data_IF_912764573044
#
_entry.id   IF_912764573044
#
_cell.length_a   1.000
_cell.length_b   1.000
_cell.length_c   1.000
_cell.angle_alpha   90.00
_cell.angle_beta   90.00
_cell.angle_gamma   90.00
#
_symmetry.space_group_name_H-M   'P 1'
#
loop_
_entity.id
_entity.type
_entity.pdbx_description
1 polymer ?
#
# COMPACT_ATOMS: atom_id res chain seq x y z
N UNK A 1 2.20 1.78 27.75
CA UNK A 1 2.36 2.42 26.42
C UNK A 1 1.41 1.56 25.53
N UNK A 2 0.91 2.40 24.49
CA UNK A 2 -0.03 2.09 23.38
C UNK A 2 0.92 2.22 21.98
N UNK A 3 0.90 1.19 21.62
CA UNK A 3 1.56 1.40 20.38
C UNK A 3 0.64 1.56 19.26
N UNK A 4 0.33 2.43 18.42
CA UNK A 4 -0.19 2.66 17.27
C UNK A 4 0.67 2.82 16.33
N UNK A 5 -0.41 2.57 14.94
CA UNK A 5 0.34 2.90 13.00
C UNK A 5 0.86 1.25 12.91
N UNK A 6 2.60 1.68 13.34
CA UNK A 6 3.71 0.37 12.70
C UNK A 6 3.80 -0.03 14.13
N UNK A 7 3.44 -1.58 14.08
CA UNK A 7 3.75 -2.63 14.86
C UNK A 7 5.00 -2.73 15.76
N UNK A 8 5.60 -2.84 16.69
CA UNK A 8 7.08 -2.98 17.19
C UNK A 8 6.95 -4.27 17.59
N UNK A 9 8.08 -4.84 17.34
CA UNK A 9 9.30 -5.96 17.39
C UNK A 9 8.56 -6.50 18.99
N UNK A 10 7.16 -6.67 18.76
CA UNK A 10 6.83 -7.65 20.24
C UNK A 10 7.84 -9.09 21.29
N UNK A 11 8.62 -9.85 20.04
CA UNK A 11 9.47 -10.74 20.19
C UNK A 11 10.67 -9.92 21.22
N UNK A 12 11.68 -9.25 20.47
CA UNK A 12 13.00 -8.44 20.99
C UNK A 12 11.97 -7.38 22.17
N UNK A 13 10.62 -6.79 22.64
CA UNK A 13 10.50 -6.38 23.33
C UNK A 13 10.05 -7.06 24.71
N UNK A 14 9.58 -8.03 24.63
CA UNK A 14 9.31 -9.34 25.27
C UNK A 14 10.92 -10.05 26.19
N UNK A 15 11.68 -9.94 25.28
CA UNK A 15 13.21 -10.20 25.61
C UNK A 15 13.73 -9.26 26.52
N UNK A 16 13.84 -7.93 26.35
CA UNK A 16 13.59 -7.20 26.80
C UNK A 16 13.05 -6.82 28.24
N UNK A 17 11.59 -7.49 28.40
CA UNK A 17 10.90 -7.09 30.01
C UNK A 17 10.15 -6.11 29.54
N UNK A 18 10.00 -5.93 28.29
CA UNK A 18 8.84 -4.95 28.10
C UNK A 18 7.48 -4.95 27.86
N UNK A 19 6.32 -4.44 27.39
CA UNK A 19 4.89 -4.72 27.29
C UNK A 19 4.54 -3.84 26.46
N UNK A 20 3.44 -4.29 25.68
CA UNK A 20 2.45 -3.11 25.27
C UNK A 20 1.13 -3.11 25.72
N UNK A 21 0.37 -2.36 26.30
CA UNK A 21 -1.16 -2.53 26.84
C UNK A 21 -1.94 -2.81 25.72
N UNK A 22 -1.98 -1.85 24.24
CA UNK A 22 -2.58 -2.25 23.25
C UNK A 22 -2.06 -1.91 21.98
N UNK A 23 -1.63 -2.12 21.10
CA UNK A 23 -1.42 -1.76 19.27
C UNK A 23 -2.88 -1.82 18.75
N UNK A 24 -3.12 -0.29 18.18
CA UNK A 24 -3.78 0.23 17.07
C UNK A 24 -3.17 0.30 15.77
N UNK A 25 -4.11 -0.11 14.76
CA UNK A 25 -3.56 0.22 13.50
C UNK A 25 -4.41 -0.27 12.47
N UNK A 26 -4.47 0.77 11.28
CA UNK A 26 -4.93 0.32 9.95
C UNK A 26 -4.76 -1.64 9.77
N UNK A 27 -5.92 -2.02 9.27
CA UNK A 27 -5.89 -3.68 9.04
C UNK A 27 -5.53 -3.65 7.33
N UNK A 28 -3.93 -3.55 7.52
CA UNK A 28 -3.45 -3.50 6.55
C UNK A 28 -3.24 -4.65 5.41
N UNK A 29 -3.59 -5.61 5.61
CA UNK A 29 -3.91 -6.75 4.84
C UNK A 29 -5.47 -6.12 3.91
N UNK A 30 -6.22 -5.70 4.73
CA UNK A 30 -7.71 -5.54 4.02
C UNK A 30 -7.60 -4.26 3.25
N UNK A 31 -6.53 -3.48 3.33
CA UNK A 31 -6.57 -1.99 2.25
C UNK A 31 -5.74 -2.93 1.30
N UNK A 32 -4.69 -3.92 0.97
CA UNK A 32 -3.94 -4.50 -0.27
C UNK A 32 -5.34 -5.51 -0.65
N UNK A 33 -6.11 -5.66 0.03
CA UNK A 33 -7.49 -6.13 -1.07
C UNK A 33 -7.88 -5.22 -1.46
N UNK A 34 -8.40 -4.40 -0.51
CA UNK A 34 -9.51 -3.40 -1.15
C UNK A 34 -8.86 -2.85 -2.37
N UNK A 35 -7.27 -2.23 -2.46
CA UNK A 35 -6.83 -1.94 -3.30
C UNK A 35 -6.64 -2.76 -4.79
N UNK A 36 -6.42 -4.05 -4.60
CA UNK A 36 -6.24 -4.97 -5.77
C UNK A 36 -7.75 -5.62 -6.58
N UNK A 37 -8.69 -5.84 -5.22
CA UNK A 37 -10.32 -5.58 -6.09
C UNK A 37 -10.74 -4.65 -6.87
N UNK A 38 -10.22 -3.16 -6.45
CA UNK A 38 -10.84 -2.32 -7.07
C UNK A 38 -9.90 -1.91 -8.69
N UNK A 39 -8.45 -2.36 -8.46
CA UNK A 39 -7.75 -3.02 -9.85
C UNK A 39 -8.51 -3.59 -10.76
N UNK A 40 -8.60 -5.25 -10.02
CA UNK A 40 -8.83 -5.93 -11.00
C UNK A 40 -10.49 -5.64 -11.64
N UNK A 41 -11.71 -4.87 -11.05
CA UNK A 41 -12.63 -4.24 -11.42
C UNK A 41 -12.28 -3.68 -12.65
N UNK A 42 -11.52 -2.29 -12.85
CA UNK A 42 -10.63 -1.22 -13.65
C UNK A 42 -10.39 -1.70 -14.80
N UNK A 43 -9.49 -2.92 -14.80
CA UNK A 43 -8.93 -3.83 -15.98
C UNK A 43 -9.98 -4.70 -16.26
N UNK A 44 -10.75 -5.10 -16.13
CA UNK A 44 -11.68 -6.19 -16.70
C UNK A 44 -11.63 -7.70 -16.35
N UNK A 45 -10.70 -7.79 -15.17
CA UNK A 45 -10.58 -9.22 -13.99
C UNK A 45 -9.24 -9.75 -15.18
N UNK A 46 -8.97 -8.86 -16.27
CA UNK A 46 -7.45 -10.06 -16.52
C UNK A 46 -6.17 -9.36 -17.03
N UNK A 47 -5.35 -9.82 -17.16
CA UNK A 47 -3.74 -8.92 -17.79
C UNK A 47 -2.65 -9.47 -16.21
N UNK A 48 -1.75 -8.83 -16.85
CA UNK A 48 -0.76 -9.13 -16.06
C UNK A 48 -0.75 -7.51 -14.70
N UNK A 49 -0.54 -7.80 -13.64
CA UNK A 49 -0.22 -6.71 -12.46
C UNK A 49 1.05 -6.53 -12.16
N UNK A 50 1.13 -5.74 -11.06
CA UNK A 50 2.61 -5.14 -10.85
C UNK A 50 2.26 -4.60 -9.50
N UNK A 51 3.17 -5.06 -8.20
CA UNK A 51 3.44 -4.53 -7.40
C UNK A 51 4.18 -3.45 -6.43
N UNK A 52 4.36 -2.31 -6.37
CA UNK A 52 5.42 -1.98 -5.50
C UNK A 52 5.54 -1.88 -4.14
N UNK A 53 6.36 -2.78 -4.08
CA UNK A 53 6.55 -2.45 -2.31
C UNK A 53 6.39 -1.49 -1.29
N UNK A 54 6.62 -1.51 -0.41
CA UNK A 54 7.22 -0.30 0.76
C UNK A 54 8.59 -0.63 1.34
N UNK A 55 8.37 -0.20 2.57
CA UNK A 55 10.42 -0.93 3.18
C UNK A 55 10.24 -2.31 3.19
N UNK A 56 11.23 -3.39 2.89
CA UNK A 56 11.08 -4.60 3.12
C UNK A 56 11.16 -4.59 4.90
N UNK A 57 10.53 -5.53 5.31
CA UNK A 57 10.55 -6.17 6.95
C UNK A 57 9.34 -4.73 7.64
N UNK A 58 8.78 -4.31 6.55
CA UNK A 58 7.72 -3.48 7.64
C UNK A 58 6.93 -4.28 7.57
N UNK A 59 5.96 -4.00 9.04
CA UNK A 59 4.73 -4.93 8.68
C UNK A 59 3.51 -4.55 7.63
N UNK A 60 3.52 -3.30 7.94
CA UNK A 60 2.25 -2.45 7.53
C UNK A 60 2.52 -2.91 5.70
N UNK A 61 3.71 -2.45 5.41
CA UNK A 61 4.15 -2.76 3.77
C UNK A 61 4.08 -4.44 3.42
N UNK A 62 4.62 -5.02 4.10
CA UNK A 62 4.19 -6.67 3.58
C UNK A 62 2.88 -7.25 3.76
N UNK A 63 2.12 -6.40 4.84
CA UNK A 63 0.56 -6.86 4.91
C UNK A 63 0.14 -6.49 3.86
N UNK A 64 0.02 -5.33 2.92
CA UNK A 64 -0.46 -4.33 2.22
C UNK A 64 -0.17 -5.30 0.71
N UNK A 65 1.33 -5.53 0.87
CA UNK A 65 1.76 -6.34 -0.37
C UNK A 65 0.84 -7.46 -0.40
N UNK A 66 0.73 -8.83 0.63
CA UNK A 66 0.64 -9.94 1.22
C UNK A 66 -1.40 -9.94 0.66
N UNK A 67 -1.76 -9.48 1.16
CA UNK A 67 -3.10 -8.98 0.79
C UNK A 67 -3.55 -8.49 -0.58
N UNK A 68 -2.78 -7.81 -1.14
CA UNK A 68 -2.96 -7.41 -2.61
C UNK A 68 -2.21 -8.97 -3.66
N UNK A 69 -1.91 -9.10 -3.64
CA UNK A 69 -0.81 -10.54 -4.06
C UNK A 69 -2.15 -11.65 -4.01
N UNK A 70 -2.25 -12.00 -2.62
CA UNK A 70 -3.37 -13.12 -3.12
C UNK A 70 -4.66 -12.82 -3.56
N UNK A 71 -5.30 -11.44 -3.32
CA UNK A 71 -6.10 -11.08 -4.39
C UNK A 71 -5.98 -11.18 -5.58
N UNK A 72 -4.93 -10.61 -6.48
CA UNK A 72 -4.66 -10.72 -7.73
C UNK A 72 -4.60 -12.20 -8.18
N UNK A 73 -4.36 -13.26 -7.53
CA UNK A 73 -4.39 -14.57 -7.38
C UNK A 73 -4.95 -15.10 -7.36
N UNK A 74 -6.30 -14.68 -6.70
CA UNK A 74 -7.42 -15.55 -6.19
C UNK A 74 -8.06 -15.17 -7.55
N UNK A 75 -8.31 -13.95 -8.46
CA UNK A 75 -8.66 -13.06 -9.32
C UNK A 75 -7.58 -14.31 -10.57
N UNK A 76 -7.72 -14.85 -10.63
CA UNK A 76 -6.43 -15.40 -11.85
C UNK A 76 -5.90 -14.86 -12.76
N UNK A 77 -5.00 -13.38 -12.27
CA UNK A 77 -4.03 -12.23 -13.00
C UNK A 77 -2.57 -12.99 -12.37
N UNK A 78 -1.82 -12.75 -13.20
CA UNK A 78 -0.95 -12.73 -12.68
C UNK A 78 0.44 -11.54 -12.28
N UNK A 79 1.08 -11.64 -11.05
CA UNK A 79 1.72 -10.67 -10.23
C UNK A 79 3.02 -10.90 -10.97
N UNK A 80 3.42 -10.33 -11.80
CA UNK A 80 5.07 -10.32 -12.79
C UNK A 80 6.00 -9.89 -12.39
N UNK A 81 5.49 -9.06 -11.12
CA UNK A 81 6.74 -8.17 -10.64
C UNK A 81 6.22 -7.99 -9.39
N UNK A 82 6.87 -7.45 -7.99
CA UNK A 82 6.63 -6.98 -7.09
C UNK A 82 8.40 -6.94 -5.81
N UNK A 83 8.21 -5.47 -5.83
CA UNK A 83 9.37 -5.07 -5.46
C UNK A 83 9.54 -3.94 -4.68
N UNK A 84 10.49 -3.62 -3.79
CA UNK A 84 10.32 -2.79 -2.50
C UNK A 84 10.81 -1.67 -3.25
N UNK A 85 10.42 0.09 -3.04
CA UNK A 85 10.63 1.14 -3.58
C UNK A 85 10.85 1.66 -2.36
N UNK A 86 11.16 1.48 -0.68
CA UNK A 86 11.39 2.11 0.34
C UNK A 86 10.69 3.28 0.61
N UNK A 87 9.46 3.59 0.35
CA UNK A 87 8.42 4.22 0.59
C UNK A 87 8.93 5.69 -0.29
N UNK A 88 9.58 5.62 -0.98
CA UNK A 88 10.29 6.87 -1.85
C UNK A 88 9.98 6.98 -3.62
N UNK A 89 8.84 8.09 -3.76
CA UNK A 89 9.17 8.45 -4.89
C UNK A 89 9.70 8.35 -5.98
N UNK A 90 10.70 8.40 -5.82
CA UNK A 90 11.71 8.52 -7.06
C UNK A 90 12.10 7.03 -7.06
N UNK A 91 12.79 6.20 -6.50
CA UNK A 91 12.72 4.61 -6.37
C UNK A 91 12.10 4.41 -7.02
N UNK A 92 10.37 4.70 -7.09
CA UNK A 92 9.01 4.32 -7.43
C UNK A 92 8.72 4.40 -9.01
N UNK A 93 9.32 5.60 -9.61
CA UNK A 93 9.07 5.86 -10.29
C UNK A 93 10.18 4.97 -11.50
N UNK A 94 11.26 4.92 -10.53
CA UNK A 94 12.51 4.14 -11.91
C UNK A 94 11.85 2.73 -11.93
N UNK A 95 11.71 1.93 -10.66
CA UNK A 95 11.11 1.08 -10.09
C UNK A 95 9.55 0.85 -11.51
N UNK A 96 8.87 1.40 -11.50
CA UNK A 96 7.33 1.50 -12.47
C UNK A 96 8.20 1.82 -14.15
N UNK A 97 9.26 2.95 -14.07
CA UNK A 97 9.83 2.68 -15.51
C UNK A 97 10.34 1.42 -16.11
N UNK A 98 10.81 0.50 -14.86
CA UNK A 98 11.80 -0.93 -15.36
C UNK A 98 10.34 -2.01 -15.60
N UNK A 99 9.60 -2.05 -14.72
CA UNK A 99 8.06 -2.99 -14.92
C UNK A 99 7.36 -2.42 -16.43
N UNK A 100 7.12 -1.40 -16.97
CA UNK A 100 6.60 -1.06 -18.32
C UNK A 100 7.58 -1.71 -19.37
N UNK A 101 8.52 -1.25 -19.14
CA UNK A 101 9.69 -1.89 -20.20
C UNK A 101 9.65 -3.30 -19.95
N UNK A 102 10.19 -4.25 -19.13
CA UNK A 102 9.99 -5.32 -18.74
C UNK A 102 8.56 -6.10 -19.14
N UNK A 103 7.55 -6.05 -19.14
CA UNK A 103 6.30 -6.11 -19.11
C UNK A 103 5.51 -5.28 -20.09
N UNK A 104 5.55 -5.43 -21.31
CA UNK A 104 4.94 -4.52 -22.46
C UNK A 104 2.92 -4.90 -22.24
N UNK A 105 2.57 -5.94 -21.50
CA UNK A 105 1.16 -6.75 -21.64
C UNK A 105 0.44 -5.70 -20.05
N UNK A 106 1.35 -5.15 -19.00
CA UNK A 106 0.85 -4.65 -17.74
C UNK A 106 0.08 -3.91 -18.22
N UNK A 107 -1.24 -4.24 -17.00
CA UNK A 107 -2.25 -3.72 -16.98
C UNK A 107 -2.65 -2.88 -15.57
N UNK A 108 -2.22 -2.89 -14.64
CA UNK A 108 -2.43 -2.25 -13.40
C UNK A 108 -1.06 -2.49 -12.99
N UNK A 109 -0.80 -1.21 -11.82
CA UNK A 109 0.21 -1.64 -10.42
C UNK A 109 -0.24 -0.98 -8.71
N UNK A 110 -0.13 -1.96 -8.20
CA UNK A 110 -0.53 -1.73 -7.06
C UNK A 110 0.46 -0.75 -6.09
N UNK A 111 0.22 0.28 -5.88
CA UNK A 111 1.50 0.35 -4.69
C UNK A 111 0.94 0.88 -3.43
N UNK A 112 2.11 0.18 -2.68
CA UNK A 112 1.50 0.10 -1.13
C UNK A 112 1.59 1.19 -0.45
N UNK A 113 1.90 2.49 -1.03
CA UNK A 113 1.41 4.26 -0.21
C UNK A 113 1.22 5.17 -1.38
N UNK A 114 0.57 6.14 -1.20
CA UNK A 114 0.19 6.77 -2.38
C UNK A 114 1.64 7.75 -2.82
N UNK A 115 2.81 8.14 -1.75
CA UNK A 115 4.04 8.92 -2.55
C UNK A 115 4.60 8.11 -3.50
N UNK A 116 4.35 6.41 -3.17
CA UNK A 116 5.01 5.62 -4.65
C UNK A 116 4.34 5.71 -5.88
N UNK A 117 2.94 5.59 -5.34
CA UNK A 117 1.73 5.85 -6.26
C UNK A 117 1.64 6.70 -7.43
N UNK A 118 2.20 8.16 -6.60
CA UNK A 118 2.34 8.95 -7.41
C UNK A 118 3.75 9.37 -8.52
N UNK A 119 4.66 8.77 -7.76
CA UNK A 119 6.19 8.43 -8.12
C UNK A 119 6.06 7.47 -10.06
N UNK A 120 5.19 6.24 -9.64
CA UNK A 120 4.35 5.10 -10.66
C UNK A 120 3.50 5.97 -11.76
N UNK A 121 3.04 7.02 -11.24
CA UNK A 121 1.46 7.28 -11.85
C UNK A 121 2.02 8.63 -13.17
N UNK A 122 3.36 8.99 -12.51
CA UNK A 122 4.65 9.93 -13.40
C UNK A 122 4.96 9.10 -14.74
N UNK A 123 5.96 7.60 -14.46
CA UNK A 123 6.13 6.59 -15.08
C UNK A 123 5.16 6.37 -15.98
N UNK A 124 4.10 6.11 -15.58
CA UNK A 124 2.81 5.35 -16.42
C UNK A 124 2.35 6.71 -17.50
N UNK A 125 2.31 8.19 -16.77
CA UNK A 125 2.31 9.66 -18.05
C UNK A 125 3.10 9.62 -18.89
N UNK A 126 4.47 9.34 -18.37
CA UNK A 126 5.78 9.54 -19.30
C UNK A 126 5.72 8.49 -20.67
N UNK A 127 5.02 7.12 -19.96
CA UNK A 127 5.14 5.91 -21.19
C UNK A 127 4.17 6.25 -21.99
N UNK A 128 2.73 6.60 -21.97
CA UNK A 128 1.59 7.29 -22.57
C UNK A 128 1.07 5.73 -22.82
N UNK A 129 1.48 4.86 -21.85
CA UNK A 129 0.25 3.28 -21.80
C UNK A 129 -0.55 3.67 -20.43
N UNK A 130 -1.50 2.85 -21.10
CA UNK A 130 -3.06 3.04 -20.21
C UNK A 130 -2.91 2.08 -19.34
N UNK A 131 -2.21 2.72 -18.53
CA UNK A 131 -1.78 1.32 -16.82
C UNK A 131 -2.74 1.70 -15.65
N UNK A 132 -3.28 0.98 -15.40
CA UNK A 132 -4.19 1.91 -13.71
C UNK A 132 -2.92 1.67 -12.86
N UNK A 133 -3.18 2.59 -11.78
CA UNK A 133 -2.03 2.88 -10.63
C UNK A 133 -2.97 3.20 -9.66
N UNK A 134 -2.64 1.97 -8.52
CA UNK A 134 -3.65 2.53 -7.14
C UNK A 134 -2.71 2.72 -6.44
N UNK A 135 -3.36 4.00 -4.92
CA UNK A 135 -2.22 3.84 -4.09
C UNK A 135 -2.51 3.25 -2.90
N UNK A 136 -2.30 3.74 -1.73
CA UNK A 136 -2.84 3.77 -0.34
C UNK A 136 -2.62 4.77 0.59
N UNK A 137 -3.16 5.55 1.46
CA UNK A 137 -3.15 6.69 2.50
C UNK A 137 -4.13 7.14 2.56
N UNK A 138 -4.44 7.83 1.08
CA UNK A 138 -5.64 9.00 1.14
C UNK A 138 -4.81 10.38 1.29
N UNK A 139 -3.66 10.05 0.67
CA UNK A 139 -3.17 11.77 0.70
C UNK A 139 -3.51 12.74 -0.01
N UNK A 140 -3.34 14.15 0.57
CA UNK A 140 -4.62 14.64 -0.58
C UNK A 140 -3.52 15.36 -1.50
N UNK A 141 -3.04 14.87 -2.10
CA UNK A 141 -2.31 14.63 -3.64
C UNK A 141 -2.94 13.69 -4.27
N UNK A 142 -2.40 12.50 -3.78
CA UNK A 142 -3.47 11.44 -4.16
C UNK A 142 -4.61 11.20 -4.65
N UNK A 143 -5.36 12.11 -3.57
CA UNK A 143 -6.65 12.39 -3.66
C UNK A 143 -6.97 13.10 -4.99
N UNK A 144 -6.60 14.51 -5.30
CA UNK A 144 -6.51 15.31 -6.24
C UNK A 144 -6.22 15.00 -7.24
N UNK A 145 -5.22 13.84 -7.13
CA UNK A 145 -4.87 13.32 -8.73
C UNK A 145 -5.89 11.89 -9.16
N UNK A 146 -6.60 11.73 -7.96
CA UNK A 146 -7.81 10.74 -8.71
C UNK A 146 -9.03 11.52 -9.13
N UNK A 147 -9.18 12.92 -8.72
CA UNK A 147 -10.43 13.92 -9.07
C UNK A 147 -9.96 14.53 -10.36
N UNK A 148 -8.23 14.17 -10.92
CA UNK A 148 -7.72 15.29 -11.71
C UNK A 148 -7.83 13.72 -12.87
N UNK A 149 -7.93 12.05 -12.89
CA UNK A 149 -8.47 11.29 -13.80
C UNK A 149 -6.99 10.62 -13.78
N UNK A 150 -6.00 10.91 -13.14
CA UNK A 150 -4.82 10.21 -13.24
C UNK A 150 -5.04 8.95 -12.63
N UNK A 151 -4.68 9.38 -11.11
CA UNK A 151 -4.49 8.31 -9.93
C UNK A 151 -5.94 7.20 -10.64
N UNK A 152 -5.90 6.01 -10.47
CA UNK A 152 -7.21 4.84 -10.79
C UNK A 152 -7.77 5.44 -9.55
N UNK A 153 -7.32 5.34 -8.14
CA UNK A 153 -7.98 5.44 -6.76
C UNK A 153 -6.66 5.43 -5.51
N UNK A 154 -7.20 5.40 -4.55
CA UNK A 154 -6.40 5.26 -3.47
C UNK A 154 -7.31 5.11 -2.01
N UNK A 155 -6.79 3.66 -1.20
CA UNK A 155 -7.53 3.39 -0.52
C UNK A 155 -6.93 4.28 0.88
N UNK A 156 -7.90 4.91 1.45
CA UNK A 156 -7.78 6.31 2.42
C UNK A 156 -7.53 5.31 3.50
N UNK A 157 -6.66 5.50 4.66
CA UNK A 157 -6.35 5.40 6.01
C UNK A 157 -7.13 6.45 6.79
N UNK A 158 -8.08 6.03 7.94
CA UNK A 158 -8.39 6.67 8.97
C UNK A 158 -7.54 6.91 10.08
N UNK A 159 -5.96 7.77 9.87
CA UNK A 159 -5.39 8.21 11.12
C UNK A 159 -6.00 9.24 12.38
N UNK A 160 -7.37 9.70 11.86
CA UNK A 160 -7.69 10.47 13.16
C UNK A 160 -8.40 9.25 13.90
N UNK A 161 -8.97 8.14 13.96
CA UNK A 161 -9.61 7.17 14.35
C UNK A 161 -8.66 6.63 15.07
N UNK A 162 -7.70 6.15 14.38
CA UNK A 162 -6.20 5.22 14.83
C UNK A 162 -5.44 6.18 16.06
N UNK A 163 -5.25 7.48 15.95
CA UNK A 163 -4.92 8.29 17.11
C UNK A 163 -6.07 8.78 17.90
N UNK A 164 -7.30 8.75 17.81
CA UNK A 164 -8.48 8.88 18.97
C UNK A 164 -8.02 7.43 19.63
N UNK A 165 -8.18 6.45 18.98
CA UNK A 165 -8.31 5.12 19.81
C UNK A 165 -7.24 4.62 20.63
N UNK A 166 -6.18 5.03 19.90
CA UNK A 166 -4.99 4.98 20.65
C UNK A 166 -4.94 6.11 22.25
N UNK A 167 -5.42 7.32 22.02
CA UNK A 167 -5.52 7.85 22.99
C UNK A 167 -6.62 7.33 24.19
N UNK A 168 -7.75 7.25 24.07
CA UNK A 168 -8.78 6.28 24.95
C UNK A 168 -7.90 4.96 25.38
N UNK A 169 -7.70 3.84 24.82
CA UNK A 169 -6.65 3.10 25.73
C UNK A 169 -5.70 3.39 26.24
N UNK A 170 -4.91 4.76 26.08
CA UNK A 170 -4.19 5.07 26.58
C UNK A 170 -4.64 5.48 28.09
N UNK A 171 -5.90 6.50 28.35
CA UNK A 171 -6.22 6.52 29.19
C UNK A 171 -6.77 5.72 30.03
N UNK A 172 -7.23 4.66 29.58
CA UNK A 172 -7.96 2.85 30.44
C UNK A 172 -6.83 2.38 31.19
N UNK A 173 -5.38 2.47 30.32
CA UNK A 173 -4.39 1.45 30.82
C UNK A 173 -3.60 2.54 32.01
N UNK A 174 -3.70 3.48 33.01
CA UNK A 174 -3.53 4.35 33.31
C UNK A 174 -4.61 5.05 34.83
N UNK A 175 -6.22 4.22 34.55
CA UNK A 175 -7.09 4.19 35.37
C UNK A 175 -7.03 2.98 36.27
#
# INVERSE_FOLDING_TARGET
>A
IVNIDEAINMEALTELGGAVYAYVATDNVKVGQMGAEYLIEQIGGEGEVAIVEGKAGTINGDNRRDGATETFEAAGLTVVDSQPADWDRTKAYDLATNYITAHPDLKAIYCCNDTMAMGVQEAVEASGKDIKVCGTDGNADAIQSVADGKLCATVAQDAALVGATGLELMVEAVE
#
